data_IF_818350293786
#
_entry.id   IF_818350293786
#
_cell.length_a   1.000
_cell.length_b   1.000
_cell.length_c   1.000
_cell.angle_alpha   90.00
_cell.angle_beta   90.00
_cell.angle_gamma   90.00
#
_symmetry.space_group_name_H-M   'P 1'
#
loop_
_entity.id
_entity.type
_entity.pdbx_description
1 polymer ?
#
# COMPACT_ATOMS: atom_id res chain seq x y z
N UNK A 1 -4.36 -2.77 18.33
CA UNK A 1 -4.68 -2.89 16.66
C UNK A 1 -4.55 -4.10 16.60
N UNK A 2 -6.03 -4.45 15.44
CA UNK A 2 -6.50 -6.32 14.84
C UNK A 2 -5.43 -6.24 13.92
N UNK A 3 -5.40 -7.84 14.39
CA UNK A 3 -4.05 -8.12 13.22
C UNK A 3 -4.71 -8.12 12.16
N UNK A 4 -3.75 -7.78 10.95
CA UNK A 4 -4.92 -7.67 9.61
C UNK A 4 -3.95 -8.87 8.82
N UNK A 5 -3.10 -9.59 8.91
CA UNK A 5 -2.46 -10.21 8.05
C UNK A 5 -2.30 -11.75 8.97
N UNK A 6 -2.14 -12.79 8.37
CA UNK A 6 -1.80 -14.18 8.89
C UNK A 6 -0.30 -13.79 9.00
N UNK A 7 0.04 -13.88 7.61
CA UNK A 7 1.99 -13.57 7.62
C UNK A 7 1.80 -11.91 6.89
N UNK A 8 2.94 -11.86 7.19
CA UNK A 8 3.44 -10.57 6.20
C UNK A 8 3.33 -11.15 4.79
N UNK A 9 3.05 -10.05 3.38
CA UNK A 9 2.98 -10.33 2.37
C UNK A 9 4.58 -10.19 1.91
N UNK A 10 5.00 -11.07 0.95
CA UNK A 10 6.27 -10.96 0.52
C UNK A 10 6.86 -9.53 -0.33
N UNK A 11 8.26 -9.22 -0.32
CA UNK A 11 8.44 -7.94 -0.87
C UNK A 11 8.12 -7.70 -2.83
N UNK A 12 8.88 -8.69 -2.82
CA UNK A 12 8.40 -9.26 -4.60
C UNK A 12 7.04 -8.90 -4.83
N UNK A 13 6.21 -9.62 -4.24
CA UNK A 13 4.72 -9.45 -4.53
C UNK A 13 3.96 -8.42 -4.35
N UNK A 14 4.24 -6.99 -3.37
CA UNK A 14 4.04 -5.90 -3.17
C UNK A 14 4.75 -5.12 -4.01
N UNK A 15 5.97 -5.62 -5.05
CA UNK A 15 6.62 -4.77 -5.77
C UNK A 15 5.55 -5.12 -7.16
N UNK A 16 5.49 -6.28 -7.70
CA UNK A 16 4.69 -7.25 -8.40
C UNK A 16 3.45 -6.20 -8.54
N UNK A 17 2.43 -6.13 -7.71
CA UNK A 17 1.17 -5.37 -7.07
C UNK A 17 1.44 -3.97 -7.82
N UNK A 18 2.46 -3.25 -7.25
CA UNK A 18 2.39 -1.52 -7.99
C UNK A 18 2.83 -1.64 -9.15
N UNK A 19 3.87 -2.21 -9.64
CA UNK A 19 3.86 -2.68 -11.25
C UNK A 19 2.44 -2.71 -11.94
N UNK A 20 1.73 -3.77 -11.79
CA UNK A 20 0.85 -4.33 -12.52
C UNK A 20 -0.74 -2.91 -12.08
N UNK A 21 -0.57 -2.15 -10.90
CA UNK A 21 -1.59 -1.17 -10.81
C UNK A 21 -0.94 0.41 -11.61
N UNK A 22 0.60 0.56 -12.15
CA UNK A 22 1.11 1.16 -12.95
C UNK A 22 2.05 2.26 -12.85
N UNK A 23 2.58 1.36 -11.46
CA UNK A 23 3.95 2.14 -11.32
C UNK A 23 5.01 1.67 -10.93
N UNK A 24 6.58 2.51 -10.66
CA UNK A 24 7.49 1.53 -10.85
C UNK A 24 8.04 0.49 -10.34
N UNK A 25 7.48 0.82 -8.63
CA UNK A 25 8.15 -0.36 -7.77
C UNK A 25 7.24 0.81 -6.63
N UNK A 26 8.00 0.45 -5.34
CA UNK A 26 7.90 1.07 -3.97
C UNK A 26 8.83 2.57 -3.82
N UNK A 27 10.00 2.83 -4.35
CA UNK A 27 10.58 4.23 -4.05
C UNK A 27 9.47 5.20 -5.20
N UNK A 28 8.61 4.56 -6.21
CA UNK A 28 8.05 5.85 -6.92
C UNK A 28 7.25 7.14 -6.39
N UNK A 29 7.56 8.28 -6.18
CA UNK A 29 7.69 9.10 -5.20
C UNK A 29 5.86 9.96 -6.26
N UNK A 30 5.70 9.24 -7.56
CA UNK A 30 4.89 10.45 -8.19
C UNK A 30 3.45 10.41 -7.01
N UNK A 31 2.99 11.69 -7.12
CA UNK A 31 1.81 11.72 -7.03
C UNK A 31 0.35 11.45 -7.80
N UNK A 32 -0.33 10.51 -7.32
CA UNK A 32 -1.55 10.19 -7.93
C UNK A 32 -2.66 10.31 -7.48
N UNK A 33 -3.80 10.24 -8.45
CA UNK A 33 -5.13 10.24 -7.66
C UNK A 33 -5.56 8.25 -7.73
N UNK A 34 -7.10 7.99 -7.54
CA UNK A 34 -7.34 7.20 -7.25
C UNK A 34 -7.94 6.38 -8.63
N UNK A 35 -8.26 7.43 -10.03
CA UNK A 35 -8.99 7.14 -11.02
C UNK A 35 -7.18 6.83 -11.60
N UNK A 36 -6.70 7.18 -11.24
CA UNK A 36 -5.04 6.61 -12.30
C UNK A 36 -4.73 5.04 -11.97
N UNK A 37 -5.34 4.69 -11.04
CA UNK A 37 -5.05 3.03 -10.90
C UNK A 37 -5.43 2.23 -12.47
N UNK A 38 -4.72 1.45 -12.75
CA UNK A 38 -4.88 0.04 -13.23
C UNK A 38 -5.81 -0.85 -12.93
N UNK A 39 -7.03 -0.72 -13.14
CA UNK A 39 -8.06 -1.61 -12.53
C UNK A 39 -8.62 -2.76 -13.38
N UNK A 40 -8.10 -2.58 -14.54
CA UNK A 40 -8.00 -3.69 -15.35
C UNK A 40 -7.26 -4.68 -15.06
N UNK A 41 -6.14 -4.71 -14.01
CA UNK A 41 -4.63 -5.74 -13.37
C UNK A 41 -5.57 -6.48 -12.47
N UNK A 42 -6.23 -6.38 -11.78
CA UNK A 42 -6.68 -6.52 -10.52
C UNK A 42 -6.44 -7.91 -10.50
N UNK A 43 -6.68 -8.88 -11.65
CA UNK A 43 -6.78 -10.51 -11.32
C UNK A 43 -5.63 -10.97 -11.63
N UNK A 44 -4.06 -10.33 -11.86
CA UNK A 44 -2.74 -10.29 -11.96
C UNK A 44 -2.31 -10.46 -10.69
N UNK A 45 -2.72 -10.08 -9.35
CA UNK A 45 -2.26 -9.13 -8.58
C UNK A 45 -2.83 -9.78 -6.83
N UNK A 46 -4.26 -9.41 -7.05
CA UNK A 46 -4.85 -9.76 -6.05
C UNK A 46 -5.24 -10.96 -5.36
N UNK A 47 -5.11 -11.95 -6.02
CA UNK A 47 -5.26 -13.85 -5.50
C UNK A 47 -3.54 -14.20 -5.00
N UNK A 48 -2.49 -12.85 -5.27
CA UNK A 48 -1.38 -13.65 -4.95
C UNK A 48 -1.13 -12.65 -3.49
N UNK A 49 -1.94 -11.33 -3.12
CA UNK A 49 -2.03 -10.53 -1.59
C UNK A 49 -2.77 -11.42 -0.89
N UNK A 50 -3.95 -11.59 -1.56
CA UNK A 50 -5.33 -12.24 -0.57
C UNK A 50 -5.16 -12.96 0.67
N UNK A 51 -4.16 -14.25 -0.20
CA UNK A 51 -3.98 -15.15 1.06
C UNK A 51 -3.15 -15.05 2.38
N UNK A 52 -2.48 -13.67 2.37
CA UNK A 52 -2.03 -12.86 3.68
C UNK A 52 -2.70 -12.24 4.20
N UNK A 53 -4.10 -12.10 3.93
CA UNK A 53 -4.88 -11.13 5.05
C UNK A 53 -5.94 -12.25 5.44
N UNK A 54 -6.26 -12.22 6.96
CA UNK A 54 -6.95 -12.86 8.04
C UNK A 54 -8.36 -13.33 6.66
N UNK A 55 -8.90 -14.38 6.72
CA UNK A 55 -10.48 -14.88 6.13
C UNK A 55 -11.20 -13.78 6.01
N UNK A 56 -11.40 -13.00 7.22
CA UNK A 56 -12.55 -11.83 7.56
C UNK A 56 -12.06 -10.55 6.83
N UNK A 57 -10.66 -10.58 6.91
CA UNK A 57 -10.14 -8.93 6.22
C UNK A 57 -10.36 -9.01 5.01
N UNK A 58 -9.94 -10.70 4.14
CA UNK A 58 -9.90 -11.15 3.04
C UNK A 58 -11.36 -10.91 1.97
N UNK A 59 -12.55 -11.59 2.95
CA UNK A 59 -13.48 -11.55 2.33
C UNK A 59 -13.95 -9.69 2.40
N UNK A 60 -13.29 -8.88 3.04
CA UNK A 60 -14.05 -7.39 3.46
C UNK A 60 -13.38 -6.89 2.62
N UNK A 61 -11.87 -6.92 1.89
CA UNK A 61 -11.08 -6.36 1.09
C UNK A 61 -11.50 -6.21 -0.44
N UNK A 62 -11.29 -8.01 -0.67
CA UNK A 62 -10.82 -8.24 -2.12
C UNK A 62 -12.68 -9.13 -2.47
N UNK A 63 -13.90 -9.37 -1.95
CA UNK A 63 -14.75 -9.93 -2.58
C UNK A 63 -15.52 -8.44 -3.51
N UNK A 64 -14.77 -7.14 -3.82
CA UNK A 64 -15.39 -6.11 -4.68
C UNK A 64 -14.54 -5.25 -4.75
N UNK A 65 -13.13 -5.34 -4.99
CA UNK A 65 -12.29 -4.68 -5.50
C UNK A 65 -12.55 -3.02 -6.40
N UNK A 66 -12.74 -1.92 -5.47
CA UNK A 66 -12.75 -1.02 -5.99
C UNK A 66 -11.41 -0.09 -5.98
N UNK A 67 -11.63 1.41 -6.63
CA UNK A 67 -10.20 1.99 -6.32
C UNK A 67 -9.95 2.16 -4.85
N UNK A 68 -11.32 2.78 -4.07
CA UNK A 68 -10.75 2.66 -2.81
C UNK A 68 -10.36 1.67 -1.72
N UNK A 69 -10.47 0.45 -2.37
CA UNK A 69 -10.17 -0.73 -1.65
C UNK A 69 -8.63 -0.60 -2.08
N UNK A 70 -8.61 -0.79 -3.25
CA UNK A 70 -7.34 -0.58 -3.43
C UNK A 70 -6.25 -0.06 -2.66
N UNK A 71 -6.35 1.37 -2.66
CA UNK A 71 -5.97 2.52 -2.04
C UNK A 71 -5.99 1.84 -0.54
N UNK A 72 -6.65 1.44 0.43
CA UNK A 72 -6.82 0.56 1.27
C UNK A 72 -5.78 -0.76 1.57
N UNK A 73 -5.71 -1.74 0.12
CA UNK A 73 -4.70 -2.14 0.86
C UNK A 73 -3.64 -2.05 0.01
N UNK A 74 -3.32 -0.93 -0.58
CA UNK A 74 -1.80 -0.11 -0.41
C UNK A 74 -1.35 0.20 0.89
N UNK A 75 -2.34 0.62 1.71
CA UNK A 75 -2.20 1.18 2.72
C UNK A 75 -1.63 0.52 4.16
N UNK A 76 -2.04 -0.40 3.51
CA UNK A 76 -2.50 -1.59 4.50
C UNK A 76 -0.55 -2.58 4.35
N UNK A 77 -0.21 -2.74 3.11
CA UNK A 77 0.88 -3.41 2.86
C UNK A 77 1.95 -2.74 2.78
N UNK A 78 1.83 -1.62 2.44
CA UNK A 78 3.23 -0.54 2.48
C UNK A 78 3.74 -0.49 3.98
N UNK A 79 3.60 -0.29 5.03
CA UNK A 79 4.14 -0.14 5.97
C UNK A 79 4.97 -0.90 6.58
N UNK A 80 4.60 -2.18 6.26
CA UNK A 80 5.49 -3.62 5.96
C UNK A 80 6.94 -3.51 5.73
N UNK A 81 7.05 -2.38 4.74
CA UNK A 81 8.23 -2.65 3.96
C UNK A 81 8.57 -1.01 3.79
N UNK A 82 8.63 -0.41 4.52
CA UNK A 82 9.08 0.73 5.25
C UNK A 82 8.37 1.86 4.29
N UNK A 83 7.43 1.60 3.83
CA UNK A 83 6.58 2.73 3.04
C UNK A 83 5.45 2.92 3.67
N UNK A 84 4.76 4.23 3.54
CA UNK A 84 3.38 4.75 3.75
C UNK A 84 2.71 5.40 2.81
N UNK A 85 1.60 5.25 2.47
CA UNK A 85 0.81 6.04 1.72
C UNK A 85 -0.05 7.18 2.27
N UNK A 86 1.07 8.34 2.34
CA UNK A 86 0.11 9.20 2.15
C UNK A 86 -0.95 9.83 0.98
N UNK A 87 -1.93 10.71 1.93
CA UNK A 87 -3.14 11.74 1.30
C UNK A 87 -3.23 12.58 1.23
N UNK A 88 -3.44 13.54 0.63
CA UNK A 88 -3.79 15.24 0.80
C UNK A 88 -4.39 15.87 -0.03
N UNK A 89 -5.11 17.04 0.29
CA UNK A 89 -5.95 17.78 -0.83
C UNK A 89 -4.96 18.44 -1.96
N UNK A 90 -5.20 18.40 -2.66
CA UNK A 90 -5.18 19.21 -4.07
C UNK A 90 -5.88 19.67 -4.94
N UNK A 91 -5.82 21.27 -4.97
CA UNK A 91 -6.55 21.75 -6.03
C UNK A 91 -5.97 21.54 -7.22
N UNK A 92 -7.05 21.09 -8.62
CA UNK A 92 -6.41 20.88 -9.96
C UNK A 92 -7.89 21.71 -10.57
N UNK A 93 -7.51 22.99 -11.59
CA UNK A 93 -8.50 23.55 -12.02
C UNK A 93 -9.49 24.29 -11.36
N UNK A 94 -9.17 24.65 -10.48
CA UNK A 94 -10.69 25.29 -9.13
C UNK A 94 -11.05 23.64 -8.40
N UNK A 95 -11.26 22.49 -8.99
CA UNK A 95 -11.57 21.53 -8.56
C UNK A 95 -10.80 20.97 -6.74
N UNK A 96 -10.84 20.41 -6.29
CA UNK A 96 -10.26 19.79 -4.80
C UNK A 96 -10.28 18.65 -5.20
N UNK A 97 -9.24 18.03 -5.41
CA UNK A 97 -9.37 16.42 -5.69
C UNK A 97 -8.12 15.62 -4.04
N UNK A 98 -8.70 14.79 -4.11
CA UNK A 98 -7.35 13.67 -3.54
C UNK A 98 -6.65 13.14 -4.03
N UNK A 99 -5.56 12.96 -3.62
CA UNK A 99 -4.41 12.69 -4.10
C UNK A 99 -3.25 11.80 -3.54
N UNK A 100 -2.85 10.93 -3.93
CA UNK A 100 -1.60 9.90 -2.85
C UNK A 100 -0.32 10.02 -3.42
N UNK A 101 0.43 9.90 -2.57
CA UNK A 101 1.90 10.13 -2.88
C UNK A 101 2.67 8.51 -1.78
N UNK A 102 2.94 7.47 -2.29
CA UNK A 102 4.05 6.64 -1.65
C UNK A 102 5.32 7.81 -1.04
N UNK A 103 5.58 7.32 0.04
CA UNK A 103 6.65 8.17 1.19
C UNK A 103 7.42 6.86 1.57
N UNK A 104 8.47 6.83 2.05
CA UNK A 104 9.62 6.31 2.78
C UNK A 104 8.79 6.50 4.23
N UNK A 105 8.84 5.45 5.32
CA UNK A 105 8.38 5.50 6.47
C UNK A 105 9.25 6.35 7.07
N UNK A 106 9.26 7.05 7.59
CA UNK A 106 10.17 7.85 8.69
C UNK A 106 11.08 7.09 9.07
N UNK A 107 12.20 6.68 9.25
CA UNK A 107 12.98 5.59 10.20
C UNK A 107 12.85 6.22 11.71
N UNK A 108 11.83 5.40 12.51
CA UNK A 108 12.08 5.58 13.55
C UNK A 108 13.45 4.77 14.68
N UNK A 109 14.79 5.80 14.69
CA UNK A 109 15.44 5.17 14.94
C UNK A 109 15.49 4.82 16.83
N UNK A 110 15.04 3.53 16.95
CA UNK A 110 15.10 3.36 18.30
C UNK A 110 16.58 2.63 18.81
N UNK A 111 17.18 3.33 19.51
CA UNK A 111 18.25 3.48 19.97
C UNK A 111 17.79 2.05 21.55
N UNK A 112 18.45 0.99 21.44
CA UNK A 112 18.09 0.58 22.39
C UNK A 112 19.64 -0.23 22.00
N UNK A 113 20.08 -0.41 23.63
CA UNK A 113 21.42 -0.63 23.91
C UNK A 113 22.07 -2.06 23.31
N UNK A 114 22.95 -1.38 22.54
CA UNK A 114 23.88 -2.20 21.28
C UNK A 114 23.76 -2.83 20.03
N UNK A 115 22.33 -2.75 19.55
CA UNK A 115 21.84 -3.12 18.28
C UNK A 115 21.18 -1.88 17.64
N UNK A 116 21.18 -1.27 16.26
CA UNK A 116 20.34 -0.03 15.82
C UNK A 116 19.55 -0.97 14.51
N UNK A 117 18.26 -1.58 15.30
CA UNK A 117 17.01 -1.96 14.72
C UNK A 117 16.45 -1.30 14.02
N UNK A 118 16.36 -1.16 12.59
CA UNK A 118 15.40 -0.37 11.19
C UNK A 118 14.24 -1.09 11.75
N UNK A 119 13.24 -0.43 12.16
CA UNK A 119 11.82 -0.65 12.25
C UNK A 119 10.89 -0.20 11.55
N UNK A 120 10.36 -0.19 10.76
CA UNK A 120 9.31 0.18 9.89
C UNK A 120 7.65 0.09 10.27
N UNK A 121 6.90 0.93 11.17
CA UNK A 121 5.39 0.57 10.96
C UNK A 121 4.59 1.08 10.13
#
# INVERSE_FOLDING_TARGET
MSKLFRETPAYDIVVLMLIELGFLGLQDSKPFSMEELKMDTLDKWAPLIEPYYLPCKAKRYFNSLDSRRVITVMKHVLPYHGFKLQSYERNYMGKKRTVYQIHPATPHLVAMEQDICVMFL
#
